data_IF_780665569853
#
_entry.id   IF_780665569853
#
_cell.length_a   1.000
_cell.length_b   1.000
_cell.length_c   1.000
_cell.angle_alpha   90.00
_cell.angle_beta   90.00
_cell.angle_gamma   90.00
#
_symmetry.space_group_name_H-M   'P 1'
#
loop_
_entity.id
_entity.type
_entity.pdbx_description
1 polymer ?
#
# COMPACT_ATOMS: atom_id res chain seq x y z
N UNK A 1 -0.52 -25.10 5.10
CA UNK A 1 0.06 -26.58 5.23
C UNK A 1 0.24 -27.85 4.16
N UNK A 2 -0.95 -27.50 4.22
CA UNK A 2 -1.42 -28.92 3.23
C UNK A 2 -1.27 -28.85 1.45
N UNK A 3 -1.03 -27.47 1.23
CA UNK A 3 -0.42 -26.96 -0.21
C UNK A 3 0.52 -27.23 -0.59
N UNK A 4 1.16 -26.91 0.32
CA UNK A 4 3.18 -26.84 0.48
C UNK A 4 3.72 -28.45 0.06
N UNK A 5 2.81 -29.27 0.96
CA UNK A 5 3.09 -30.62 1.42
C UNK A 5 2.96 -31.14 -0.34
N UNK A 6 1.74 -31.15 -0.39
CA UNK A 6 1.30 -31.81 -1.90
C UNK A 6 2.37 -31.33 -3.25
N UNK A 7 2.76 -29.71 -3.12
CA UNK A 7 3.67 -29.15 -4.32
C UNK A 7 5.26 -30.22 -3.64
N UNK A 8 5.33 -30.16 -2.82
CA UNK A 8 6.58 -30.95 -2.12
C UNK A 8 7.00 -32.40 -2.95
N UNK A 9 5.74 -33.16 -2.44
CA UNK A 9 5.13 -34.72 -3.50
C UNK A 9 5.55 -35.01 -4.50
N UNK A 10 4.97 -33.87 -4.98
CA UNK A 10 4.60 -34.05 -6.77
C UNK A 10 6.08 -33.61 -7.08
N UNK A 11 6.87 -32.38 -6.93
CA UNK A 11 7.92 -32.71 -7.22
C UNK A 11 9.08 -33.77 -6.90
N UNK A 12 8.96 -34.11 -5.98
CA UNK A 12 10.04 -35.45 -5.12
C UNK A 12 9.95 -36.39 -5.95
N UNK A 13 8.51 -36.67 -6.22
CA UNK A 13 8.39 -38.06 -6.89
C UNK A 13 8.23 -39.19 -6.01
N UNK A 14 8.35 -40.25 -6.80
CA UNK A 14 8.46 -41.47 -5.49
C UNK A 14 9.50 -41.94 -4.79
N UNK A 15 11.06 -40.44 -4.70
CA UNK A 15 11.87 -40.79 -4.11
C UNK A 15 11.30 -40.04 -2.45
N UNK A 16 9.81 -39.98 -2.36
CA UNK A 16 9.39 -39.41 -1.28
C UNK A 16 8.44 -40.51 -0.40
N UNK A 17 7.74 -41.35 -0.96
CA UNK A 17 6.93 -42.38 -0.98
C UNK A 17 6.74 -42.98 0.58
N UNK A 18 8.00 -43.37 0.89
CA UNK A 18 7.96 -43.76 2.55
C UNK A 18 8.36 -42.67 3.49
N UNK A 19 8.01 -41.35 2.87
CA UNK A 19 8.15 -40.09 4.12
C UNK A 19 6.04 -40.09 4.81
N UNK A 20 6.02 -39.73 5.34
CA UNK A 20 4.88 -39.14 6.16
C UNK A 20 4.60 -37.49 6.11
N UNK A 21 3.58 -37.27 6.16
CA UNK A 21 3.19 -35.34 6.22
C UNK A 21 3.32 -34.68 7.12
N UNK A 22 3.70 -35.80 8.50
CA UNK A 22 4.49 -35.37 9.70
C UNK A 22 6.07 -34.73 9.90
N UNK A 23 6.40 -36.08 9.35
CA UNK A 23 7.78 -35.77 8.57
C UNK A 23 8.58 -34.93 8.06
N UNK A 24 7.59 -34.57 6.78
CA UNK A 24 7.76 -33.68 5.82
C UNK A 24 7.40 -32.10 6.65
N UNK A 25 6.55 -31.68 7.70
CA UNK A 25 6.19 -30.64 8.47
C UNK A 25 7.22 -30.84 9.50
N UNK A 26 8.00 -31.88 10.21
CA UNK A 26 9.07 -31.35 10.72
C UNK A 26 10.36 -31.42 10.61
N UNK A 27 10.50 -32.12 8.96
CA UNK A 27 12.12 -31.27 8.35
C UNK A 27 11.79 -29.77 8.40
N UNK A 28 10.80 -28.75 7.97
CA UNK A 28 10.47 -27.90 7.39
C UNK A 28 10.39 -26.87 8.58
N UNK A 29 10.34 -27.47 10.12
CA UNK A 29 9.73 -26.78 11.18
C UNK A 29 11.04 -26.49 11.92
N UNK A 30 12.29 -27.46 11.27
CA UNK A 30 13.98 -27.72 12.06
C UNK A 30 14.57 -26.63 10.77
N UNK A 31 14.44 -25.83 10.05
CA UNK A 31 15.58 -25.19 9.04
C UNK A 31 15.13 -24.19 9.63
N UNK A 32 16.14 -23.72 10.12
CA UNK A 32 16.14 -22.07 10.51
C UNK A 32 16.16 -21.37 9.20
N UNK A 33 16.18 -21.70 8.04
CA UNK A 33 15.68 -21.14 6.87
C UNK A 33 14.69 -20.55 6.32
N UNK A 34 13.93 -21.47 7.06
CA UNK A 34 12.26 -21.56 7.33
C UNK A 34 11.47 -20.77 8.41
N UNK A 35 10.31 -20.23 8.24
CA UNK A 35 9.54 -19.88 9.38
C UNK A 35 8.01 -20.11 9.00
N UNK A 36 7.31 -20.66 10.20
CA UNK A 36 5.69 -20.19 10.17
C UNK A 36 5.17 -19.70 10.00
N UNK A 37 4.38 -19.44 9.31
CA UNK A 37 3.31 -18.27 8.90
C UNK A 37 2.05 -18.67 8.80
N UNK A 38 0.69 -17.89 8.61
CA UNK A 38 -0.39 -18.34 8.63
C UNK A 38 -1.16 -18.57 7.21
N UNK A 39 -0.26 -18.37 6.51
CA UNK A 39 0.03 -18.88 5.29
C UNK A 39 0.33 -20.13 4.65
N UNK A 40 1.81 -20.92 6.05
CA UNK A 40 2.08 -21.96 5.82
C UNK A 40 3.98 -21.37 6.23
N UNK A 41 4.56 -21.88 5.09
CA UNK A 41 5.71 -21.57 5.27
C UNK A 41 6.25 -20.38 4.18
N UNK A 42 7.28 -20.08 4.89
CA UNK A 42 8.88 -19.15 4.06
C UNK A 42 9.82 -18.78 4.66
N UNK A 43 10.85 -18.06 3.79
CA UNK A 43 11.95 -18.17 3.59
C UNK A 43 12.25 -16.89 4.82
N UNK A 44 12.79 -17.41 6.03
CA UNK A 44 13.30 -16.28 6.67
C UNK A 44 14.00 -14.41 5.78
N UNK A 45 14.30 -15.09 4.43
CA UNK A 45 15.23 -13.98 3.96
C UNK A 45 13.84 -12.99 3.04
N UNK A 46 12.86 -13.81 2.93
CA UNK A 46 11.61 -12.46 2.55
C UNK A 46 11.13 -12.03 3.88
N UNK A 47 11.23 -10.83 3.18
CA UNK A 47 11.35 -9.04 3.88
C UNK A 47 9.71 -9.48 4.89
N UNK A 48 8.46 -9.54 4.02
CA UNK A 48 7.26 -9.60 4.26
C UNK A 48 7.25 -11.06 5.44
N UNK A 49 8.15 -12.03 5.46
CA UNK A 49 7.93 -13.05 6.65
C UNK A 49 8.98 -12.47 7.76
N UNK A 50 10.47 -12.00 7.39
CA UNK A 50 11.08 -11.50 8.43
C UNK A 50 11.52 -10.06 7.84
N UNK A 51 10.65 -8.69 8.73
CA UNK A 51 10.88 -7.69 8.50
C UNK A 51 11.83 -6.98 9.32
N UNK A 52 13.48 -6.83 8.42
CA UNK A 52 14.23 -6.48 9.34
C UNK A 52 14.32 -4.62 9.85
N UNK A 53 13.85 -4.11 9.03
CA UNK A 53 13.89 -2.42 9.02
C UNK A 53 12.56 -1.91 9.36
N UNK A 54 12.07 -0.84 9.96
CA UNK A 54 11.40 0.01 9.94
C UNK A 54 10.23 0.02 9.42
N UNK A 55 11.07 -0.05 7.91
CA UNK A 55 10.23 0.43 6.42
C UNK A 55 9.09 -1.01 6.43
N UNK A 56 10.46 -2.42 6.67
CA UNK A 56 9.44 -3.51 5.79
C UNK A 56 8.47 -3.40 6.81
N UNK A 57 8.43 -3.13 8.30
CA UNK A 57 7.36 -3.58 9.17
C UNK A 57 6.46 -2.59 8.97
N UNK A 58 6.41 -1.61 8.58
CA UNK A 58 5.24 -0.38 8.22
C UNK A 58 4.60 -1.22 6.95
N UNK A 59 5.70 -1.12 5.82
CA UNK A 59 4.65 -2.25 4.62
C UNK A 59 3.71 -3.42 5.09
N UNK A 60 4.34 -3.96 5.60
CA UNK A 60 3.30 -5.22 6.55
C UNK A 60 2.15 -4.42 6.79
N UNK A 61 2.27 -3.48 7.80
CA UNK A 61 1.22 -3.03 8.51
C UNK A 61 0.01 -2.29 7.83
N UNK A 62 0.28 -1.60 6.83
CA UNK A 62 -0.15 -1.25 5.48
C UNK A 62 -1.13 -2.11 4.78
N UNK A 63 -0.05 -2.99 4.75
CA UNK A 63 -0.34 -3.91 3.64
C UNK A 63 -1.97 -4.77 4.16
N UNK A 64 -1.42 -5.22 5.59
CA UNK A 64 -2.67 -5.68 6.29
C UNK A 64 -3.87 -4.88 6.45
N UNK A 65 -4.04 -3.99 6.55
CA UNK A 65 -5.00 -2.73 6.73
C UNK A 65 -5.86 -2.33 6.26
N UNK A 66 -4.67 -2.25 5.02
CA UNK A 66 -5.49 -1.96 3.39
C UNK A 66 -6.23 -0.25 3.21
N UNK A 67 -6.46 0.32 4.50
CA UNK A 67 -6.96 1.60 4.53
C UNK A 67 -5.74 2.54 5.06
N UNK A 68 -5.28 3.62 4.38
CA UNK A 68 -4.81 4.66 4.84
C UNK A 68 -4.91 5.12 6.74
N UNK A 69 -3.29 4.87 7.19
CA UNK A 69 -3.15 4.74 8.14
C UNK A 69 -2.59 6.04 9.15
N UNK A 70 -2.71 6.58 10.08
CA UNK A 70 -1.90 7.96 10.99
C UNK A 70 -0.30 7.52 11.05
N UNK A 71 0.54 7.95 10.87
CA UNK A 71 1.95 7.49 11.10
C UNK A 71 1.79 6.72 12.75
N UNK A 72 1.08 7.73 13.39
CA UNK A 72 1.17 7.21 14.94
C UNK A 72 0.44 5.63 15.21
N UNK A 73 -0.69 5.47 14.03
CA UNK A 73 -1.39 4.30 14.66
C UNK A 73 -0.55 3.16 13.49
N UNK A 74 0.44 3.28 13.09
CA UNK A 74 1.71 3.09 12.23
C UNK A 74 2.14 1.84 13.18
N UNK A 75 2.91 3.40 13.57
CA UNK A 75 4.04 2.63 15.05
C UNK A 75 3.54 1.99 15.98
N UNK A 76 2.03 2.22 16.74
CA UNK A 76 1.95 1.46 17.54
C UNK A 76 1.21 -0.14 17.15
N UNK A 77 0.54 -0.18 15.92
CA UNK A 77 0.58 -1.69 15.17
C UNK A 77 1.77 -2.57 14.87
N UNK A 78 2.84 -1.68 14.32
CA UNK A 78 4.23 -2.32 14.51
C UNK A 78 4.65 -2.49 15.58
N UNK A 79 4.52 -2.03 17.02
CA UNK A 79 4.79 -2.67 18.37
C UNK A 79 3.92 -3.68 18.86
N UNK A 80 2.13 -3.62 18.57
CA UNK A 80 1.62 -4.77 18.61
C UNK A 80 1.51 -5.99 18.07
N UNK A 81 2.04 -5.87 16.63
CA UNK A 81 2.21 -6.97 16.32
C UNK A 81 4.12 -7.71 16.37
N UNK A 82 4.71 -7.23 17.65
CA UNK A 82 5.66 -7.67 17.88
C UNK A 82 6.54 -8.69 17.28
N UNK A 83 7.39 -8.11 16.04
CA UNK A 83 7.82 -8.42 14.77
C UNK A 83 9.01 -8.85 15.12
N UNK A 84 9.82 -7.65 16.19
CA UNK A 84 11.15 -8.35 17.25
C UNK A 84 10.65 -7.09 18.84
N UNK A 85 11.88 -7.50 19.73
CA UNK A 85 11.63 -6.71 20.94
C UNK A 85 12.44 -4.94 20.28
N UNK A 86 12.34 -4.53 19.70
CA UNK A 86 12.73 -3.25 19.44
C UNK A 86 11.56 -2.25 19.58
N UNK A 87 11.64 -1.55 20.59
CA UNK A 87 11.11 -0.51 20.35
C UNK A 87 10.71 0.51 19.19
N UNK A 88 10.07 1.12 18.12
CA UNK A 88 9.97 2.09 17.48
C UNK A 88 9.07 3.19 17.48
N UNK A 89 9.84 4.15 17.79
CA UNK A 89 9.41 5.42 17.87
C UNK A 89 8.53 5.85 16.72
N UNK A 90 7.61 6.64 16.93
CA UNK A 90 6.86 7.25 15.96
C UNK A 90 7.40 8.41 14.94
N UNK A 91 8.55 9.10 15.91
CA UNK A 91 9.78 9.55 14.72
C UNK A 91 10.33 9.08 13.47
N UNK A 92 10.61 7.69 13.73
CA UNK A 92 11.16 7.26 13.28
C UNK A 92 10.26 6.81 12.29
N UNK A 93 9.15 6.13 12.45
CA UNK A 93 8.25 5.31 11.52
C UNK A 93 8.06 6.73 10.12
N UNK A 94 7.71 7.64 10.93
CA UNK A 94 7.59 8.82 10.28
C UNK A 94 8.55 9.26 8.90
N UNK A 95 9.85 9.22 9.50
CA UNK A 95 11.20 9.47 8.71
C UNK A 95 11.01 8.36 7.49
N UNK A 96 10.84 7.51 7.97
CA UNK A 96 10.96 6.46 6.92
C UNK A 96 9.67 6.32 6.16
N UNK A 97 8.45 6.54 6.40
CA UNK A 97 7.43 6.79 5.84
C UNK A 97 7.53 8.06 4.30
N UNK A 98 8.31 8.63 4.92
CA UNK A 98 8.53 10.04 3.86
C UNK A 98 9.91 9.60 2.79
N UNK A 99 10.57 8.77 3.30
CA UNK A 99 11.85 8.80 2.56
C UNK A 99 11.53 7.57 1.55
N UNK A 100 10.51 6.88 1.24
CA UNK A 100 10.22 5.78 0.44
C UNK A 100 9.32 5.98 -0.16
N UNK A 101 9.14 5.69 -1.60
CA UNK A 101 8.59 6.03 -2.63
C UNK A 101 7.04 5.46 -2.71
N UNK A 102 7.43 4.08 -2.37
CA UNK A 102 6.45 3.34 -1.94
C UNK A 102 5.32 3.82 -1.26
N UNK A 103 5.16 4.36 0.25
CA UNK A 103 4.83 5.13 0.64
C UNK A 103 4.45 6.30 0.32
N UNK A 104 2.81 6.86 0.14
CA UNK A 104 1.79 7.84 -0.45
C UNK A 104 1.45 8.58 1.13
N UNK A 105 1.49 9.90 1.33
CA UNK A 105 0.89 10.78 2.42
C UNK A 105 -0.64 11.22 1.31
N UNK A 106 -2.03 10.51 2.22
CA UNK A 106 -2.92 10.33 1.64
C UNK A 106 -3.87 11.82 2.35
N UNK A 107 -3.78 12.52 3.39
CA UNK A 107 -3.44 13.41 4.26
C UNK A 107 -2.69 13.74 5.47
N UNK A 108 -3.38 14.55 6.52
CA UNK A 108 -2.27 15.30 7.45
C UNK A 108 -1.90 13.73 8.24
N UNK A 109 -0.69 13.34 7.88
CA UNK A 109 0.43 12.43 9.03
C UNK A 109 -0.41 11.03 8.71
N UNK A 110 -1.36 10.96 7.42
CA UNK A 110 -2.12 9.69 6.96
C UNK A 110 -1.70 9.00 5.65
N UNK A 111 -1.01 7.93 6.03
CA UNK A 111 -0.08 7.53 4.90
C UNK A 111 -0.91 5.85 4.44
N UNK A 112 -0.81 5.88 2.90
CA UNK A 112 -0.55 4.67 2.59
C UNK A 112 0.25 3.89 1.73
N UNK A 113 -0.02 2.55 0.68
CA UNK A 113 0.80 2.60 -0.07
C UNK A 113 0.32 2.63 -1.45
N UNK A 114 1.46 2.75 -2.00
CA UNK A 114 1.35 3.48 -3.78
C UNK A 114 0.95 1.91 -4.63
N UNK A 115 0.81 0.77 -4.13
CA UNK A 115 0.62 -0.26 -4.81
C UNK A 115 -1.29 -0.18 -5.16
N UNK A 116 -2.11 0.63 -3.85
CA UNK A 116 -3.05 0.48 -3.67
C UNK A 116 -3.98 1.52 -4.70
N UNK A 117 -2.92 2.21 -5.57
CA UNK A 117 -3.20 2.93 -6.95
C UNK A 117 -3.74 4.23 -6.17
N UNK A 118 -3.43 5.26 -4.80
CA UNK A 118 -2.61 6.31 -4.73
C UNK A 118 -1.68 7.43 -5.26
N UNK A 119 -2.19 8.37 -5.61
CA UNK A 119 -0.69 8.90 -6.16
C UNK A 119 -0.66 10.03 -5.05
N UNK A 120 0.93 10.46 -5.29
CA UNK A 120 1.29 11.57 -4.46
C UNK A 120 0.85 12.78 -5.23
N UNK A 121 0.76 14.13 -4.45
CA UNK A 121 0.05 15.40 -4.62
C UNK A 121 -1.05 15.88 -3.93
N UNK A 122 -1.55 16.89 -4.57
CA UNK A 122 -2.38 17.43 -4.10
C UNK A 122 -3.71 17.22 -4.61
N UNK A 123 -4.96 18.14 -4.06
CA UNK A 123 -6.01 17.54 -4.34
C UNK A 123 -6.14 17.88 -5.68
N UNK A 124 -5.44 18.71 -6.38
CA UNK A 124 -5.28 19.39 -7.57
C UNK A 124 -4.75 18.33 -8.69
N UNK A 125 -3.25 17.94 -8.53
CA UNK A 125 -2.96 16.88 -8.51
C UNK A 125 -3.26 15.48 -8.96
N UNK A 126 -4.79 14.83 -8.17
CA UNK A 126 -5.33 13.92 -8.43
C UNK A 126 -6.53 14.55 -9.86
N UNK A 127 -6.86 15.30 -9.37
CA UNK A 127 -8.11 16.52 -10.44
C UNK A 127 -7.63 15.95 -12.18
N UNK A 128 -6.39 16.77 -12.39
CA UNK A 128 -5.56 16.71 -12.99
C UNK A 128 -5.41 15.11 -13.27
N UNK A 129 -4.72 14.38 -12.97
CA UNK A 129 -5.05 13.16 -13.27
C UNK A 129 -5.98 12.38 -14.24
N UNK A 130 -6.95 12.68 -13.25
CA UNK A 130 -8.26 12.14 -14.05
C UNK A 130 -8.22 12.89 -15.05
N UNK A 131 -8.53 14.35 -15.32
CA UNK A 131 -8.67 15.13 -16.21
C UNK A 131 -7.73 15.02 -17.80
N UNK A 132 -6.63 14.05 -17.46
CA UNK A 132 -5.62 13.60 -18.36
C UNK A 132 -5.86 12.50 -19.11
N UNK A 133 -6.35 11.54 -18.07
CA UNK A 133 -7.37 10.64 -18.97
C UNK A 133 -8.59 10.46 -19.63
N UNK A 134 -9.43 11.29 -18.90
CA UNK A 134 -10.75 11.62 -19.88
C UNK A 134 -11.12 13.24 -19.72
N UNK A 135 -11.45 13.99 -20.48
CA UNK A 135 -11.07 15.31 -20.56
C UNK A 135 -11.99 15.35 -21.93
N UNK A 136 -13.38 16.31 -21.81
CA UNK A 136 -13.63 17.01 -20.33
C UNK A 136 -14.35 16.44 -19.42
N UNK A 137 -14.53 16.89 -18.37
CA UNK A 137 -15.45 15.48 -17.34
C UNK A 137 -16.48 16.74 -16.93
N UNK A 138 -17.22 16.26 -15.92
CA UNK A 138 -18.36 16.74 -15.11
C UNK A 138 -18.19 16.94 -14.06
N UNK A 139 -18.34 17.78 -13.19
CA UNK A 139 -18.01 18.21 -11.88
C UNK A 139 -18.24 16.70 -11.15
N UNK A 140 -19.26 16.39 -11.03
CA UNK A 140 -19.63 14.94 -10.17
C UNK A 140 -18.85 13.92 -10.66
N UNK A 141 -18.68 13.44 -11.58
CA UNK A 141 -17.28 12.51 -12.05
C UNK A 141 -16.21 13.21 -11.69
N UNK A 142 -15.84 14.25 -11.77
CA UNK A 142 -14.26 14.68 -10.58
C UNK A 142 -14.53 14.19 -9.66
N UNK A 143 -15.70 14.89 -8.64
CA UNK A 143 -16.22 14.81 -7.22
C UNK A 143 -15.53 12.99 -6.60
N UNK A 144 -16.30 11.96 -7.38
CA UNK A 144 -16.25 10.53 -7.37
C UNK A 144 -14.97 9.86 -7.57
N UNK A 145 -14.21 10.64 -8.49
CA UNK A 145 -13.12 9.73 -9.02
C UNK A 145 -11.81 10.29 -7.92
N UNK A 146 -12.07 11.63 -7.29
CA UNK A 146 -11.38 12.43 -6.19
C UNK A 146 -11.88 11.23 -4.80
N UNK A 147 -12.36 11.44 -4.44
CA UNK A 147 -13.36 10.44 -3.44
C UNK A 147 -12.53 9.32 -3.46
N UNK A 148 -12.39 8.38 -4.60
CA UNK A 148 -12.28 7.19 -4.55
C UNK A 148 -10.40 7.21 -4.33
N UNK A 149 -9.43 7.95 -4.67
CA UNK A 149 -8.39 8.09 -4.40
C UNK A 149 -7.96 8.85 -3.50
N UNK A 150 -9.05 9.82 -2.78
CA UNK A 150 -8.21 10.61 -1.74
C UNK A 150 -9.71 11.12 -0.60
N UNK A 151 -9.09 10.82 0.54
CA UNK A 151 -10.51 11.69 1.78
C UNK A 151 -10.25 12.73 2.03
N UNK A 152 -11.06 13.64 1.57
CA UNK A 152 -11.55 14.74 1.11
C UNK A 152 -12.50 15.49 1.20
N UNK A 153 -13.06 16.55 1.46
CA UNK A 153 -14.43 17.19 1.85
C UNK A 153 -14.87 17.59 0.22
N UNK A 154 -16.26 17.32 0.20
CA UNK A 154 -16.71 17.83 -1.31
C UNK A 154 -16.62 19.12 -1.54
N UNK A 155 -16.63 20.20 -0.84
CA UNK A 155 -16.37 21.56 -0.83
C UNK A 155 -14.81 21.56 -1.11
N UNK A 156 -13.95 20.62 -0.90
CA UNK A 156 -12.42 21.32 -1.10
C UNK A 156 -11.68 20.86 -2.34
N UNK A 157 -12.87 19.87 -3.01
CA UNK A 157 -12.48 19.17 -4.50
C UNK A 157 -13.16 20.42 -5.71
N UNK A 158 -14.48 21.25 -4.83
CA UNK A 158 -14.80 22.04 -5.90
C UNK A 158 -14.44 23.57 -5.90
N UNK A 159 -13.62 23.73 -4.72
CA UNK A 159 -12.67 24.91 -4.23
C UNK A 159 -11.55 24.63 -5.12
N UNK A 160 -10.96 23.54 -5.25
CA UNK A 160 -9.85 23.58 -6.50
C UNK A 160 -10.30 23.58 -7.45
N UNK A 161 -11.08 23.24 -8.03
CA UNK A 161 -11.89 23.16 -9.60
C UNK A 161 -12.03 24.86 -10.03
N UNK A 162 -12.49 25.57 -9.06
CA UNK A 162 -13.05 26.55 -9.24
C UNK A 162 -12.30 27.88 -8.80
N UNK A 163 -10.88 27.81 -7.88
CA UNK A 163 -9.71 28.43 -7.55
C UNK A 163 -8.20 28.32 -8.61
N UNK A 164 -8.15 26.57 -8.99
CA UNK A 164 -6.98 26.64 -9.64
C UNK A 164 -6.95 26.75 -10.61
N UNK A 165 -5.75 27.85 -11.52
CA UNK A 165 -6.01 28.38 -13.18
C UNK A 165 -5.82 27.45 -13.80
N UNK A 166 -5.10 26.04 -13.52
CA UNK A 166 -5.39 24.81 -14.60
C UNK A 166 -6.50 24.06 -14.85
N UNK A 167 -7.45 24.50 -14.54
CA UNK A 167 -8.87 23.51 -14.16
C UNK A 167 -9.79 24.29 -14.85
N UNK A 168 -9.97 24.54 -16.43
CA UNK A 168 -10.98 25.59 -17.12
C UNK A 168 -12.47 24.95 -17.25
N UNK A 169 -13.67 25.98 -16.97
CA UNK A 169 -14.69 25.34 -16.94
C UNK A 169 -15.37 25.68 -18.47
N UNK A 170 -15.52 24.69 -19.46
CA UNK A 170 -16.10 24.24 -20.42
C UNK A 170 -17.82 24.41 -21.28
N UNK A 171 -18.29 24.23 -19.85
CA UNK A 171 -19.83 24.13 -20.20
C UNK A 171 -20.43 24.11 -18.93
N UNK A 172 -21.87 23.66 -18.52
CA UNK A 172 -22.44 23.59 -17.49
C UNK A 172 -21.58 22.48 -16.59
N UNK A 173 -21.01 23.09 -15.71
CA UNK A 173 -20.26 22.33 -14.49
C UNK A 173 -19.43 20.85 -14.94
N UNK A 174 -18.73 21.31 -16.56
CA UNK A 174 -17.99 20.89 -17.33
C UNK A 174 -16.98 21.27 -17.15
N UNK A 175 -15.82 20.19 -16.76
CA UNK A 175 -13.92 21.11 -16.61
C UNK A 175 -13.58 20.25 -17.68
N UNK A 176 -12.13 21.31 -17.99
CA UNK A 176 -10.86 20.13 -18.76
C UNK A 176 -9.55 21.15 -17.95
N UNK A 177 -8.43 20.85 -18.51
CA UNK A 177 -6.92 21.31 -18.15
C UNK A 177 -6.87 22.63 -19.59
N UNK A 178 -6.23 23.72 -18.68
CA UNK A 178 -6.40 24.72 -19.61
C UNK A 178 -5.17 24.64 -20.78
N UNK A 179 -5.10 24.56 -21.63
CA UNK A 179 -4.26 24.78 -22.84
C UNK A 179 -3.49 25.92 -22.84
N UNK A 180 -1.96 25.26 -21.96
CA UNK A 180 -1.03 25.79 -21.40
C UNK A 180 0.03 25.55 -20.21
N UNK A 181 0.14 24.10 -20.28
CA UNK A 181 1.59 23.56 -19.74
C UNK A 181 1.82 22.55 -20.40
N UNK A 182 3.13 22.78 -21.63
CA UNK A 182 3.85 22.22 -21.98
C UNK A 182 4.66 21.52 -20.70
N UNK A 183 4.85 20.31 -20.21
CA UNK A 183 5.50 19.59 -19.53
C UNK A 183 6.69 19.86 -19.26
N UNK A 184 7.19 20.18 -18.56
CA UNK A 184 9.05 20.48 -18.18
C UNK A 184 9.01 19.14 -17.45
#
# INVERSE_FOLDING_TARGET
DSKLIVQIRQQLGDSIESYNDPMIISCLEVDKRLKRTEDGFGLMVWRHINPRSIRDKAYIVLKKEKDPLHFVEIANKITEASFDKKVVTTQAVHNELIRYDQFVLVGRGLYTLKEFGFSKGTVADVIEGLLKKKSPMKKQEIIEGVLKQRQVKKGTISLNLQKNPQFVRVGRAVYQLAKGKKTR
#
